data_IF_818108155413
#
_entry.id   IF_818108155413
#
_cell.length_a   1.000
_cell.length_b   1.000
_cell.length_c   1.000
_cell.angle_alpha   90.00
_cell.angle_beta   90.00
_cell.angle_gamma   90.00
#
_symmetry.space_group_name_H-M   'P 1'
#
loop_
_entity.id
_entity.type
_entity.pdbx_description
1 polymer ?
#
# COMPACT_ATOMS: atom_id res chain seq x y z
N UNK A 1 -5.40 -29.64 -10.05
CA UNK A 1 -4.93 -28.91 -8.62
C UNK A 1 -4.02 -28.03 -8.62
N UNK A 2 -3.21 -27.45 -9.29
CA UNK A 2 -2.57 -26.72 -9.27
C UNK A 2 -3.29 -25.59 -10.08
N UNK A 3 -3.97 -25.09 -11.24
CA UNK A 3 -4.84 -23.92 -11.59
C UNK A 3 -5.83 -23.53 -10.32
N UNK A 4 -5.89 -24.35 -9.63
CA UNK A 4 -7.38 -23.83 -8.77
C UNK A 4 -6.53 -23.21 -7.20
N UNK A 5 -5.34 -23.30 -6.67
CA UNK A 5 -3.97 -22.88 -6.07
C UNK A 5 -3.92 -21.28 -5.92
N UNK A 6 -3.56 -21.49 -7.72
CA UNK A 6 -3.34 -20.07 -8.47
C UNK A 6 -4.18 -19.18 -8.14
N UNK A 7 -5.10 -19.82 -9.04
CA UNK A 7 -6.19 -19.02 -8.75
C UNK A 7 -6.54 -18.28 -7.67
N UNK A 8 -6.72 -19.60 -6.05
CA UNK A 8 -6.75 -18.64 -5.06
C UNK A 8 -5.48 -17.17 -4.58
N UNK A 9 -4.09 -18.39 -4.61
CA UNK A 9 -3.70 -17.35 -4.47
C UNK A 9 -3.92 -15.80 -4.98
N UNK A 10 -4.49 -15.50 -6.33
CA UNK A 10 -4.17 -14.66 -7.08
C UNK A 10 -5.58 -13.72 -6.32
N UNK A 11 -6.52 -14.40 -6.24
CA UNK A 11 -8.09 -13.80 -5.77
C UNK A 11 -7.66 -13.45 -3.83
N UNK A 12 -6.54 -13.99 -3.55
CA UNK A 12 -5.97 -13.14 -1.99
C UNK A 12 -5.24 -12.61 -2.24
N UNK A 13 -4.24 -11.89 -3.37
CA UNK A 13 -3.50 -10.88 -3.62
C UNK A 13 -4.24 -9.80 -3.94
N UNK A 14 -5.42 -9.84 -4.44
CA UNK A 14 -6.37 -8.89 -5.26
C UNK A 14 -7.36 -8.20 -3.70
N UNK A 15 -7.54 -9.51 -2.96
CA UNK A 15 -8.10 -9.17 -1.48
C UNK A 15 -7.31 -7.92 -0.84
N UNK A 16 -6.07 -8.70 -0.55
CA UNK A 16 -4.61 -7.52 -0.03
C UNK A 16 -4.95 -6.44 -0.65
N UNK A 17 -4.78 -6.40 -1.64
CA UNK A 17 -4.43 -5.04 -1.76
C UNK A 17 -6.14 -4.22 -2.15
N UNK A 18 -7.25 -4.66 -1.89
CA UNK A 18 -8.66 -4.06 -1.94
C UNK A 18 -8.54 -3.47 -0.58
N UNK A 19 -7.90 -4.54 0.50
CA UNK A 19 -7.62 -3.97 2.18
C UNK A 19 -6.70 -3.00 2.22
N UNK A 20 -5.49 -2.96 1.76
CA UNK A 20 -4.82 -1.78 1.26
C UNK A 20 -5.28 -0.49 1.14
N UNK A 21 -6.20 -0.22 0.03
CA UNK A 21 -7.37 0.82 -0.69
C UNK A 21 -7.87 1.20 0.77
N UNK A 22 -8.72 0.14 1.46
CA UNK A 22 -9.76 0.83 2.71
C UNK A 22 -8.86 1.43 3.60
N UNK A 23 -7.67 1.02 4.26
CA UNK A 23 -6.99 1.11 5.17
C UNK A 23 -6.45 2.30 4.59
N UNK A 24 -5.49 3.03 3.75
CA UNK A 24 -5.45 4.03 2.95
C UNK A 24 -6.70 5.35 3.19
N UNK A 25 -7.95 4.78 2.97
CA UNK A 25 -9.09 5.82 2.91
C UNK A 25 -9.66 5.72 4.44
N UNK A 26 -9.36 5.18 5.31
CA UNK A 26 -9.82 4.75 6.81
C UNK A 26 -8.27 5.95 7.30
N UNK A 27 -7.22 5.62 7.05
CA UNK A 27 -6.08 6.69 7.43
C UNK A 27 -6.56 7.92 7.17
N UNK A 28 -6.78 8.54 6.11
CA UNK A 28 -7.08 9.47 5.37
C UNK A 28 -8.17 10.44 6.28
N UNK A 29 -9.58 9.39 6.54
CA UNK A 29 -10.62 9.72 7.32
C UNK A 29 -9.86 10.68 8.50
N UNK A 30 -9.75 9.42 9.20
CA UNK A 30 -9.61 10.10 10.77
C UNK A 30 -8.05 10.87 10.79
N UNK A 31 -7.31 11.11 9.97
CA UNK A 31 -6.69 12.22 10.01
C UNK A 31 -7.35 13.79 9.33
N UNK A 32 -8.06 13.76 8.46
CA UNK A 32 -8.91 14.58 7.97
C UNK A 32 -9.64 15.16 9.06
N UNK A 33 -10.87 14.06 10.18
CA UNK A 33 -11.20 14.39 11.44
C UNK A 33 -10.55 14.97 12.36
N UNK A 34 -9.31 14.36 12.44
CA UNK A 34 -8.71 14.92 14.13
C UNK A 34 -7.13 16.27 13.91
N UNK A 35 -7.03 15.94 12.40
CA UNK A 35 -5.44 16.74 11.82
C UNK A 35 -4.59 15.86 12.74
N UNK A 36 -4.15 14.70 13.66
CA UNK A 36 -3.81 13.85 13.78
C UNK A 36 -3.78 12.43 13.97
N UNK A 37 -2.37 11.86 14.25
CA UNK A 37 -2.60 10.26 14.49
C UNK A 37 -2.61 10.00 15.51
N UNK A 38 -3.69 8.94 15.88
CA UNK A 38 -3.63 8.22 17.00
C UNK A 38 -3.19 7.11 16.49
N UNK A 39 -3.36 5.81 17.88
CA UNK A 39 -3.28 4.83 17.91
C UNK A 39 -3.33 4.05 17.22
N UNK A 40 -4.53 4.01 16.70
CA UNK A 40 -4.80 3.30 15.79
C UNK A 40 -4.48 3.25 14.29
N UNK A 41 -4.43 5.00 13.77
CA UNK A 41 -4.20 4.97 12.43
C UNK A 41 -2.37 4.63 13.02
N UNK A 42 -1.71 4.22 13.34
CA UNK A 42 -0.51 4.30 13.49
C UNK A 42 -0.56 2.27 13.38
N UNK A 43 -1.83 1.56 13.79
CA UNK A 43 -1.63 0.51 13.88
C UNK A 43 -2.03 0.09 12.24
N UNK A 44 -2.89 0.68 11.60
CA UNK A 44 -3.72 0.71 10.36
C UNK A 44 -2.33 0.66 9.55
N UNK A 45 -1.47 2.10 9.75
CA UNK A 45 -0.13 2.46 8.65
C UNK A 45 0.71 1.21 8.95
N UNK A 46 1.12 0.36 9.95
CA UNK A 46 1.50 -0.66 10.16
C UNK A 46 1.31 -1.66 8.98
N UNK A 47 0.07 -2.52 9.31
CA UNK A 47 -0.87 -3.12 8.71
C UNK A 47 -0.61 -2.76 6.74
N UNK A 48 -0.95 -1.76 6.57
CA UNK A 48 -0.89 -0.97 5.46
C UNK A 48 0.97 -1.72 4.55
N UNK A 49 1.58 -1.20 5.45
CA UNK A 49 2.83 -1.67 5.25
C UNK A 49 3.18 -3.18 4.63
N UNK A 50 2.84 -3.77 5.94
CA UNK A 50 2.81 -5.17 5.80
C UNK A 50 2.14 -6.03 4.27
N UNK A 51 1.27 -5.55 4.07
CA UNK A 51 0.27 -5.88 3.16
C UNK A 51 0.54 -5.68 1.65
N UNK A 52 1.20 -4.44 1.45
CA UNK A 52 2.09 -3.52 0.47
C UNK A 52 3.23 -4.24 0.33
N UNK A 53 3.94 -5.11 1.02
CA UNK A 53 5.28 -5.77 1.05
C UNK A 53 4.95 -6.65 0.30
N UNK A 54 4.17 -7.76 0.91
CA UNK A 54 3.00 -8.41 0.47
C UNK A 54 2.91 -8.51 -1.39
N UNK A 55 2.25 -7.72 -1.59
CA UNK A 55 1.89 -7.29 -2.99
C UNK A 55 2.91 -7.42 -4.12
N UNK A 56 3.73 -6.34 -3.39
CA UNK A 56 5.37 -6.42 -3.61
C UNK A 56 6.02 -7.74 -4.37
N UNK A 57 5.97 -8.36 -3.07
CA UNK A 57 7.15 -9.85 -3.41
C UNK A 57 6.42 -10.79 -4.33
N UNK A 58 4.74 -10.67 -4.31
CA UNK A 58 3.44 -11.40 -5.08
C UNK A 58 4.01 -10.75 -6.41
N UNK A 59 4.37 -9.55 -6.84
CA UNK A 59 4.55 -9.17 -7.95
C UNK A 59 5.91 -9.17 -8.67
N UNK A 60 6.54 -9.73 -7.82
CA UNK A 60 7.79 -10.17 -7.99
C UNK A 60 9.37 -8.94 -8.17
N UNK A 61 8.80 -7.69 -7.06
CA UNK A 61 10.10 -7.28 -6.32
C UNK A 61 10.49 -7.61 -5.44
N UNK A 62 11.68 -7.18 -5.11
CA UNK A 62 12.49 -7.77 -3.95
C UNK A 62 12.58 -6.48 -3.05
N UNK A 63 13.21 -7.44 -1.73
CA UNK A 63 13.27 -6.71 -0.33
C UNK A 63 14.15 -5.15 -0.09
N UNK A 64 14.26 -5.11 -1.77
CA UNK A 64 15.20 -3.59 -1.55
C UNK A 64 14.42 -2.30 -0.95
N UNK A 65 14.77 -1.71 0.10
CA UNK A 65 14.72 -0.10 0.53
C UNK A 65 14.08 0.48 -0.68
N UNK A 66 13.22 0.83 -0.75
CA UNK A 66 12.52 2.17 -1.54
C UNK A 66 13.11 3.66 -1.84
N UNK A 67 13.74 3.55 -2.43
CA UNK A 67 14.23 4.85 -2.83
C UNK A 67 12.49 6.02 -3.41
N UNK A 68 12.20 5.82 -2.46
CA UNK A 68 11.03 7.20 -2.24
C UNK A 68 11.42 8.52 -2.68
N UNK A 69 11.52 8.57 -4.26
CA UNK A 69 11.63 10.43 -4.73
C UNK A 69 9.96 10.67 -4.63
N UNK A 70 9.88 12.34 -4.05
CA UNK A 70 8.66 12.89 -3.98
C UNK A 70 7.89 12.50 -3.22
N UNK A 71 8.35 12.56 -2.07
CA UNK A 71 7.24 12.61 -0.59
C UNK A 71 7.33 14.10 -0.30
N UNK A 72 5.77 14.11 -0.42
CA UNK A 72 5.17 15.44 0.22
C UNK A 72 5.82 15.80 1.44
N UNK A 73 6.45 17.02 1.85
CA UNK A 73 6.88 17.66 3.67
C UNK A 73 6.11 17.79 4.24
N UNK A 74 4.50 18.50 3.72
CA UNK A 74 3.34 18.03 4.63
C UNK A 74 2.42 17.33 4.59
N UNK A 75 2.41 17.08 6.36
CA UNK A 75 1.56 15.85 6.55
C UNK A 75 0.33 15.15 6.40
N UNK A 76 -0.13 16.26 5.93
CA UNK A 76 -1.86 16.12 5.42
C UNK A 76 -2.01 15.67 3.59
N UNK A 77 -0.80 16.75 2.54
CA UNK A 77 -0.26 15.88 1.38
C UNK A 77 -0.29 14.56 1.19
N UNK A 78 0.81 14.10 2.29
CA UNK A 78 1.58 12.83 2.12
C UNK A 78 0.50 11.96 2.56
N UNK A 79 -0.72 12.16 3.26
CA UNK A 79 -1.56 11.34 3.64
C UNK A 79 -2.83 11.24 2.56
N UNK A 80 -3.00 12.29 1.91
CA UNK A 80 -3.71 12.67 0.08
C UNK A 80 -2.80 11.76 -0.51
N UNK A 81 -1.81 11.80 -0.28
CA UNK A 81 -1.18 10.58 -1.78
C UNK A 81 -1.09 9.47 -1.27
N UNK A 82 -0.95 8.92 0.19
CA UNK A 82 -1.01 8.01 0.32
C UNK A 82 -2.38 6.90 0.04
N UNK A 83 -3.53 7.21 0.28
CA UNK A 83 -4.75 7.01 -0.25
C UNK A 83 -5.00 7.31 -1.36
N UNK A 84 -4.45 7.73 -2.46
CA UNK A 84 -4.55 7.68 -3.88
C UNK A 84 -3.87 6.84 -4.60
N UNK A 85 -2.18 6.36 -3.77
CA UNK A 85 -1.63 5.75 -4.30
C UNK A 85 -1.95 3.87 -3.70
N UNK A 86 -2.52 4.22 -2.60
CA UNK A 86 -3.32 2.70 -2.22
C UNK A 86 -4.11 2.04 -3.21
N UNK A 87 -5.23 3.12 -3.43
CA UNK A 87 -6.62 2.87 -4.52
C UNK A 87 -5.55 3.06 -6.13
N UNK A 88 -4.87 3.48 -6.03
CA UNK A 88 -3.84 3.00 -7.80
C UNK A 88 -3.28 1.83 -7.25
N UNK A 89 -2.75 1.41 -6.53
CA UNK A 89 -2.13 -0.19 -6.35
C UNK A 89 -3.08 -1.31 -6.24
N UNK A 90 -4.43 -1.02 -6.03
CA UNK A 90 -5.11 -1.90 -5.88
C UNK A 90 -5.88 -2.08 -7.40
N UNK A 91 -6.02 -0.65 -8.18
CA UNK A 91 -6.20 -1.00 -9.62
C UNK A 91 -5.28 -1.84 -10.06
N UNK A 92 -4.46 -1.46 -10.07
CA UNK A 92 -2.93 -2.08 -10.91
C UNK A 92 -3.29 -3.83 -10.67
N UNK A 93 -2.99 -4.02 -9.27
CA UNK A 93 -3.05 -5.86 -8.87
C UNK A 93 -4.30 -6.59 -9.86
N UNK A 94 -5.40 -5.86 -9.71
CA UNK A 94 -6.83 -6.35 -10.11
C UNK A 94 -6.55 -6.25 -11.66
N UNK A 95 -5.62 -5.38 -12.17
CA UNK A 95 -6.03 -5.30 -13.96
C UNK A 95 -4.66 -6.31 -14.48
N UNK A 96 -3.89 -6.63 -13.09
CA UNK A 96 -2.36 -7.36 -13.22
C UNK A 96 -2.85 -8.71 -13.52
N UNK A 97 -2.38 -9.52 -14.72
CA UNK A 97 -2.57 -10.89 -14.94
C UNK A 97 -1.89 -11.84 -13.64
N UNK A 98 -2.31 -13.17 -13.71
CA UNK A 98 -1.95 -14.35 -12.54
C UNK A 98 -0.43 -14.31 -12.53
N UNK A 99 0.00 -14.33 -13.70
CA UNK A 99 1.71 -14.47 -14.24
C UNK A 99 2.21 -13.87 -14.74
N UNK A 100 2.14 -12.61 -13.95
CA UNK A 100 2.74 -11.65 -15.21
C UNK A 100 3.39 -10.50 -13.60
N UNK A 101 4.76 -10.23 -13.56
CA UNK A 101 5.77 -9.73 -12.77
C UNK A 101 5.39 -8.18 -13.36
N UNK A 102 4.82 -7.52 -12.61
CA UNK A 102 4.60 -6.11 -12.55
C UNK A 102 5.45 -4.93 -12.16
N UNK A 103 5.99 -4.42 -12.74
CA UNK A 103 7.00 -3.02 -12.66
C UNK A 103 5.64 -2.06 -12.18
N UNK A 104 4.95 -1.88 -12.79
CA UNK A 104 4.33 -0.88 -12.05
C UNK A 104 3.42 -1.18 -10.86
N UNK A 105 2.81 -2.04 -10.50
CA UNK A 105 2.31 -3.18 -9.15
C UNK A 105 4.06 -2.86 -8.40
N UNK A 106 5.12 -2.71 -8.46
CA UNK A 106 6.38 -2.95 -7.93
C UNK A 106 6.28 -1.77 -7.63
N UNK A 107 6.68 -0.60 -8.56
CA UNK A 107 6.93 1.14 -8.01
C UNK A 107 5.94 1.61 -7.26
N UNK A 108 4.18 1.32 -7.34
CA UNK A 108 3.13 1.57 -6.18
C UNK A 108 3.47 1.37 -5.66
N UNK A 109 4.01 -0.02 -4.91
CA UNK A 109 3.96 -0.76 -3.66
C UNK A 109 5.29 0.21 -2.98
N UNK A 110 6.54 0.61 -3.70
CA UNK A 110 7.53 0.81 -3.16
C UNK A 110 6.78 2.20 -2.61
N UNK A 111 6.71 3.14 -3.25
CA UNK A 111 5.60 4.15 -3.08
C UNK A 111 5.11 4.57 -1.84
N UNK A 112 4.05 3.64 -2.04
CA UNK A 112 3.20 3.43 -0.89
C UNK A 112 3.88 3.23 0.29
N UNK A 113 4.80 2.12 0.53
CA UNK A 113 6.02 1.66 1.80
C UNK A 113 7.17 3.33 2.23
N UNK A 114 7.22 3.63 1.11
CA UNK A 114 7.92 5.06 2.17
C UNK A 114 6.94 6.46 2.12
N UNK A 115 6.11 6.20 1.26
CA UNK A 115 5.00 7.27 2.22
C UNK A 115 4.77 6.73 3.99
N UNK A 116 4.15 5.48 3.97
CA UNK A 116 4.00 5.15 5.07
C UNK A 116 5.18 5.27 6.33
N UNK A 117 6.40 4.57 5.58
CA UNK A 117 7.45 4.98 6.69
C UNK A 117 7.51 6.63 7.09
N UNK A 118 7.85 7.36 6.07
CA UNK A 118 7.60 8.85 6.18
C UNK A 118 6.60 9.28 7.20
N UNK A 119 5.44 8.97 7.32
CA UNK A 119 4.00 9.23 7.87
C UNK A 119 4.40 8.71 9.62
N UNK A 120 4.96 7.70 9.66
CA UNK A 120 5.34 7.11 10.74
C UNK A 120 6.81 7.64 11.99
N UNK A 121 7.29 8.54 10.91
CA UNK A 121 8.18 8.90 11.46
C UNK A 121 7.67 10.24 11.54
N UNK A 122 7.04 11.23 11.07
CA UNK A 122 6.41 12.17 11.26
C UNK A 122 5.17 12.41 12.37
N UNK A 123 4.65 11.32 12.47
CA UNK A 123 3.70 11.17 13.59
C UNK A 123 3.90 10.57 15.10
N UNK A 124 5.43 10.18 15.54
CA UNK A 124 6.43 10.14 16.24
C UNK A 124 6.95 11.82 17.35
#
# INVERSE_FOLDING_TARGET
LLLKEEKKQYDENVARAREVSQLGSQVQESFAAKKLFNSDDGKKLERLEKLTRKIRNEAGGSESDAEVKDIPSEVEAAVKRLAAVADELYKLVEKTPRHVVSAAVIDQANKLIGLVQRLRNAGR
#
